data_IF_909233722006
#
_entry.id   IF_909233722006
#
_cell.length_a   1.000
_cell.length_b   1.000
_cell.length_c   1.000
_cell.angle_alpha   90.00
_cell.angle_beta   90.00
_cell.angle_gamma   90.00
#
_symmetry.space_group_name_H-M   'P 1'
#
loop_
_entity.id
_entity.type
_entity.pdbx_description
1 polymer ?
#
# COMPACT_ATOMS: atom_id res chain seq x y z
N UNK A 1 -2.35 19.95 8.07
CA UNK A 1 -1.53 18.94 8.44
C UNK A 1 -1.16 17.57 7.69
N UNK A 2 -0.51 17.30 6.45
CA UNK A 2 0.04 16.18 5.88
C UNK A 2 0.07 14.71 6.86
N UNK A 3 -0.59 13.68 6.74
CA UNK A 3 -0.40 12.43 7.22
C UNK A 3 1.16 11.65 6.84
N UNK A 4 1.55 11.16 7.83
CA UNK A 4 2.98 10.94 7.47
C UNK A 4 2.76 9.51 7.03
N UNK A 5 1.53 8.93 6.61
CA UNK A 5 1.67 7.88 5.45
C UNK A 5 1.63 8.72 4.51
N UNK A 6 1.54 9.46 4.11
CA UNK A 6 1.41 10.47 3.00
C UNK A 6 2.70 10.90 2.79
N UNK A 7 3.77 11.46 3.55
CA UNK A 7 4.53 11.83 3.22
C UNK A 7 5.85 10.93 3.43
N UNK A 8 5.58 9.91 3.86
CA UNK A 8 6.57 8.80 3.43
C UNK A 8 5.87 7.65 2.46
N UNK A 9 5.61 8.37 1.52
CA UNK A 9 4.93 7.00 0.19
C UNK A 9 6.38 7.05 -0.55
N UNK A 10 6.97 6.11 -1.06
CA UNK A 10 7.82 5.68 -2.19
C UNK A 10 8.43 6.26 -2.84
N UNK A 11 8.78 7.10 -3.67
CA UNK A 11 9.27 7.37 -5.31
C UNK A 11 9.61 6.41 -6.00
N UNK A 12 10.93 5.54 -5.52
CA UNK A 12 11.75 4.22 -5.79
C UNK A 12 10.98 2.68 -5.27
N UNK A 13 11.50 1.92 -6.08
CA UNK A 13 11.56 0.54 -5.68
C UNK A 13 12.55 0.07 -4.47
N UNK A 14 13.18 1.08 -4.14
CA UNK A 14 14.16 0.28 -3.11
C UNK A 14 13.87 1.09 -2.05
N UNK A 15 12.94 1.89 -1.65
CA UNK A 15 12.13 2.67 -0.88
C UNK A 15 11.21 2.39 -0.61
N UNK A 16 10.72 0.99 -0.74
CA UNK A 16 9.64 0.28 -0.19
C UNK A 16 9.62 -0.95 0.77
N UNK A 17 9.25 -0.55 2.02
CA UNK A 17 9.13 -1.36 2.91
C UNK A 17 8.74 -2.82 3.12
N UNK A 18 9.50 -3.56 3.54
CA UNK A 18 9.03 -5.13 2.79
C UNK A 18 8.94 -5.50 1.56
N UNK A 19 8.17 -6.53 1.72
CA UNK A 19 7.72 -6.99 0.01
C UNK A 19 8.46 -7.41 -0.97
N UNK A 20 10.07 -7.94 -0.36
CA UNK A 20 11.21 -8.17 -1.52
C UNK A 20 11.29 -9.42 -2.20
N UNK A 21 10.15 -10.36 -1.98
CA UNK A 21 10.36 -10.97 -2.70
C UNK A 21 9.36 -10.58 -4.45
N UNK A 22 9.17 -9.57 -3.92
CA UNK A 22 8.54 -8.42 -5.49
C UNK A 22 9.10 -7.74 -5.70
N UNK A 23 9.75 -6.32 -5.14
CA UNK A 23 10.50 -5.32 -5.46
C UNK A 23 11.98 -5.61 -4.98
N UNK A 24 12.97 -6.77 -4.41
CA UNK A 24 13.97 -6.95 -4.08
C UNK A 24 14.80 -6.67 -5.28
N UNK A 25 16.26 -6.27 -5.15
CA UNK A 25 17.24 -6.60 -6.37
C UNK A 25 17.02 -8.04 -7.34
N UNK A 26 16.74 -7.74 -8.70
CA UNK A 26 16.62 -9.26 -9.08
C UNK A 26 14.94 -9.29 -9.20
N UNK A 27 14.36 -9.24 -8.33
CA UNK A 27 13.06 -9.77 -8.54
C UNK A 27 11.87 -9.00 -9.84
N UNK A 28 11.11 -9.68 -9.94
CA UNK A 28 9.98 -9.40 -11.12
C UNK A 28 9.58 -7.84 -11.23
N UNK A 29 9.14 -7.61 -10.26
CA UNK A 29 8.84 -5.88 -10.47
C UNK A 29 9.79 -5.06 -10.50
N UNK A 30 11.48 -4.89 -9.57
CA UNK A 30 12.40 -4.07 -9.91
C UNK A 30 12.93 -4.54 -11.60
N UNK A 31 13.05 -5.52 -11.78
CA UNK A 31 13.31 -6.18 -13.34
C UNK A 31 12.92 -5.71 -14.17
N UNK A 32 10.97 -5.58 -14.30
CA UNK A 32 10.38 -4.90 -15.29
C UNK A 32 10.41 -3.38 -15.28
N UNK A 33 10.65 -2.78 -14.32
CA UNK A 33 11.11 -1.51 -14.17
C UNK A 33 12.20 -1.00 -14.65
N UNK A 34 13.33 -1.68 -14.21
CA UNK A 34 14.75 -1.36 -14.77
C UNK A 34 14.60 -1.73 -16.29
N UNK A 35 14.14 -2.51 -16.72
CA UNK A 35 13.88 -2.37 -18.47
C UNK A 35 12.59 -1.87 -18.95
N UNK A 36 12.03 -1.00 -18.01
CA UNK A 36 11.43 0.74 -18.40
C UNK A 36 10.05 -0.57 -19.59
N UNK A 37 9.83 -2.09 -18.65
CA UNK A 37 8.65 -2.32 -19.60
C UNK A 37 7.58 -2.66 -18.04
N UNK A 38 6.47 -2.43 -18.78
CA UNK A 38 5.30 -2.49 -18.03
C UNK A 38 3.64 -3.12 -18.18
N UNK A 39 3.37 -4.40 -18.08
CA UNK A 39 2.01 -5.00 -18.28
C UNK A 39 1.25 -4.39 -17.24
N UNK A 40 0.29 -4.58 -17.48
CA UNK A 40 -0.76 -4.20 -16.55
C UNK A 40 -1.09 -5.52 -15.43
N UNK A 41 -0.95 -4.77 -14.29
CA UNK A 41 -1.21 -5.88 -12.94
C UNK A 41 -1.73 -5.41 -12.31
N UNK A 42 -2.12 -6.48 -11.37
CA UNK A 42 -3.41 -6.31 -10.59
C UNK A 42 -2.61 -6.73 -8.86
N UNK A 43 -1.87 -5.71 -8.43
CA UNK A 43 -1.49 -6.10 -6.68
C UNK A 43 -2.26 -6.47 -5.76
N UNK A 44 -2.68 -6.99 -4.86
CA UNK A 44 -3.52 -7.71 -3.71
C UNK A 44 -2.91 -7.78 -2.57
N UNK A 45 -3.62 -7.90 -1.27
CA UNK A 45 -3.42 -8.25 -0.23
C UNK A 45 -3.80 -7.56 0.97
N UNK A 46 -3.48 -7.73 1.89
CA UNK A 46 -4.28 -6.72 3.18
C UNK A 46 -3.88 -5.50 2.83
N UNK A 47 -4.86 -4.79 4.32
CA UNK A 47 -4.85 -3.09 4.31
C UNK A 47 -2.76 -2.73 5.14
N UNK A 48 -2.12 -2.06 4.04
CA UNK A 48 -1.22 -1.06 4.78
C UNK A 48 0.48 -2.13 4.60
N UNK A 49 0.10 -2.94 3.42
CA UNK A 49 0.57 -3.93 2.79
C UNK A 49 2.16 -3.36 1.84
N UNK A 50 1.64 -2.26 1.50
CA UNK A 50 2.31 -1.22 0.56
C UNK A 50 2.12 -1.48 -0.93
N UNK A 51 0.84 -1.65 -1.38
CA UNK A 51 0.15 -1.81 -3.41
C UNK A 51 0.54 -0.30 -3.40
N UNK A 52 0.05 0.67 -2.48
CA UNK A 52 -0.44 2.31 -3.30
C UNK A 52 1.54 2.23 -3.40
N UNK A 53 1.83 2.48 -2.35
CA UNK A 53 3.42 2.13 -2.60
C UNK A 53 4.36 1.48 -3.27
N UNK A 54 3.80 0.48 -3.76
CA UNK A 54 4.68 -0.17 -5.12
C UNK A 54 4.13 0.68 -6.69
N UNK A 55 2.63 0.69 -6.11
CA UNK A 55 2.20 1.68 -7.81
C UNK A 55 3.02 2.97 -7.49
N UNK A 56 3.31 3.89 -6.61
CA UNK A 56 3.53 5.32 -6.66
C UNK A 56 5.49 5.05 -7.24
N UNK A 57 5.98 4.09 -6.55
CA UNK A 57 7.49 3.91 -6.79
C UNK A 57 7.46 3.41 -8.30
N UNK A 58 6.75 2.41 -8.71
CA UNK A 58 6.87 2.18 -10.65
C UNK A 58 6.12 3.32 -11.16
N UNK A 59 5.29 4.09 -11.01
CA UNK A 59 5.04 5.16 -11.92
C UNK A 59 6.20 6.17 -11.60
N UNK A 60 6.39 6.43 -10.69
CA UNK A 60 8.11 7.45 -10.40
C UNK A 60 9.25 7.20 -11.32
N UNK A 61 9.61 6.26 -11.18
CA UNK A 61 10.56 5.48 -11.90
C UNK A 61 10.71 5.40 -13.42
N UNK A 62 9.25 4.63 -14.11
CA UNK A 62 9.20 4.70 -15.33
C UNK A 62 9.13 6.07 -15.88
N UNK A 63 8.90 7.46 -14.78
CA UNK A 63 8.65 8.75 -15.46
C UNK A 63 7.59 9.09 -17.03
N UNK A 64 6.67 8.04 -16.29
CA UNK A 64 5.43 7.34 -17.61
C UNK A 64 4.47 8.62 -16.99
N UNK A 65 3.45 9.10 -18.13
CA UNK A 65 2.11 9.87 -17.83
C UNK A 65 1.23 8.94 -16.82
N UNK A 66 0.36 9.42 -15.95
CA UNK A 66 -0.25 8.71 -14.56
C UNK A 66 -1.29 9.09 -14.73
N UNK A 67 -2.53 8.56 -14.16
CA UNK A 67 -3.64 9.04 -13.59
C UNK A 67 -4.26 7.86 -12.50
N UNK A 68 -4.31 8.40 -11.63
CA UNK A 68 -4.84 8.09 -10.64
C UNK A 68 -6.31 7.86 -10.42
N UNK A 69 -7.45 6.81 -10.05
CA UNK A 69 -8.98 6.53 -9.95
C UNK A 69 -8.97 6.23 -8.88
N UNK A 70 -10.17 6.19 -8.15
CA UNK A 70 -10.62 4.86 -6.85
C UNK A 70 -12.02 4.45 -7.92
N UNK A 71 -11.96 2.82 -7.80
CA UNK A 71 -13.34 2.18 -8.64
C UNK A 71 -14.55 2.63 -7.70
N UNK A 72 -14.24 3.25 -6.38
CA UNK A 72 -15.72 3.47 -4.98
C UNK A 72 -16.31 4.91 -5.73
N UNK A 73 -15.02 6.11 -5.93
CA UNK A 73 -15.76 7.20 -6.03
C UNK A 73 -15.52 7.78 -7.46
N UNK A 74 -15.13 7.83 -8.16
CA UNK A 74 -14.79 7.94 -9.45
C UNK A 74 -16.36 7.66 -10.24
N UNK A 75 -16.84 8.10 -11.23
CA UNK A 75 -17.54 7.93 -12.35
C UNK A 75 -17.23 7.51 -13.49
N UNK A 76 -18.13 7.30 -14.00
CA UNK A 76 -18.00 6.55 -16.00
C UNK A 76 -16.84 7.75 -16.40
N UNK A 77 -17.45 8.95 -16.17
CA UNK A 77 -16.83 10.12 -16.96
C UNK A 77 -15.38 10.22 -16.91
N UNK A 78 -14.96 9.91 -15.58
CA UNK A 78 -13.60 9.86 -15.23
C UNK A 78 -12.74 9.35 -15.55
N UNK A 79 -13.15 8.21 -16.14
CA UNK A 79 -12.60 7.09 -16.99
C UNK A 79 -12.48 7.54 -18.05
N UNK A 80 -13.61 7.92 -18.74
CA UNK A 80 -13.46 8.86 -20.02
C UNK A 80 -12.41 9.66 -20.00
N UNK A 81 -12.83 10.66 -19.16
CA UNK A 81 -11.55 11.80 -19.32
C UNK A 81 -9.91 11.28 -19.87
N UNK A 82 -9.76 10.07 -18.70
CA UNK A 82 -8.49 9.63 -18.82
C UNK A 82 -8.54 8.98 -19.88
N UNK A 83 -9.05 8.02 -20.93
CA UNK A 83 -8.95 7.29 -22.11
C UNK A 83 -8.97 8.31 -23.01
N UNK A 84 -9.09 9.72 -23.30
CA UNK A 84 -9.56 10.65 -24.09
C UNK A 84 -7.72 11.22 -23.88
N UNK A 85 -7.22 11.68 -22.58
CA UNK A 85 -6.17 12.36 -22.26
C UNK A 85 -4.89 10.50 -22.58
N UNK A 86 -4.83 9.66 -22.65
CA UNK A 86 -4.18 9.00 -22.84
C UNK A 86 -3.94 8.33 -24.84
N UNK A 87 -5.33 9.03 -25.27
CA UNK A 87 -5.69 8.82 -26.94
C UNK A 87 -4.38 10.40 -26.95
N UNK A 88 -4.18 11.11 -26.79
CA UNK A 88 -3.46 12.07 -27.00
C UNK A 88 -2.20 12.34 -26.67
N UNK A 89 -1.68 11.63 -25.53
CA UNK A 89 -0.86 11.24 -25.08
C UNK A 89 0.63 9.98 -25.74
N UNK A 90 0.15 8.67 -26.38
CA UNK A 90 0.14 7.69 -27.08
C UNK A 90 0.01 6.80 -26.22
N UNK A 91 -0.04 6.97 -24.87
CA UNK A 91 0.07 5.72 -23.93
C UNK A 91 -0.15 6.54 -22.26
N UNK A 92 -0.80 5.66 -21.32
CA UNK A 92 -1.04 5.98 -20.11
C UNK A 92 -0.83 5.19 -19.33
N UNK A 93 -0.12 5.19 -17.99
CA UNK A 93 -0.47 4.30 -16.80
C UNK A 93 -2.07 4.44 -16.08
N UNK A 94 -3.19 3.72 -15.70
CA UNK A 94 -4.13 4.08 -14.83
C UNK A 94 -3.72 3.17 -13.44
N UNK A 95 -3.46 3.76 -12.17
CA UNK A 95 -3.76 3.48 -11.14
C UNK A 95 -5.04 3.35 -10.30
N UNK A 96 -5.62 2.16 -10.31
CA UNK A 96 -6.69 1.46 -9.98
C UNK A 96 -6.94 1.43 -8.30
N UNK A 97 -7.22 2.09 -7.31
CA UNK A 97 -7.54 2.11 -6.37
C UNK A 97 -9.07 1.13 -6.10
N UNK A 98 -8.63 0.12 -4.97
CA UNK A 98 -10.44 -0.54 -5.06
C UNK A 98 -10.68 -1.07 -6.04
N UNK A 99 -10.09 -1.68 -7.14
CA UNK A 99 -10.27 -2.45 -8.58
C UNK A 99 -11.36 -3.18 -8.32
N UNK A 100 -11.40 -3.86 -7.59
CA UNK A 100 -12.77 -5.11 -7.34
C UNK A 100 -14.16 -4.31 -7.34
N UNK A 101 -13.97 -3.35 -6.91
CA UNK A 101 -15.41 -2.30 -6.55
C UNK A 101 -15.87 -1.58 -7.94
N UNK A 102 -15.08 -1.67 -9.29
CA UNK A 102 -15.63 -0.87 -10.52
C UNK A 102 -16.78 -2.31 -11.07
N UNK A 103 -17.75 -1.56 -11.11
CA UNK A 103 -18.75 -1.99 -12.53
C UNK A 103 -18.40 -2.54 -13.61
N UNK A 104 -19.26 -3.20 -14.38
CA UNK A 104 -19.33 -3.85 -15.49
C UNK A 104 -19.33 -2.70 -16.34
N UNK A 105 -19.96 -1.86 -16.22
CA UNK A 105 -19.89 -0.28 -17.52
C UNK A 105 -18.68 -0.09 -17.73
N UNK A 106 -17.80 0.22 -16.37
CA UNK A 106 -16.39 0.75 -16.10
C UNK A 106 -15.29 -0.10 -16.34
N UNK A 107 -15.59 -1.38 -16.45
CA UNK A 107 -14.70 -2.28 -16.83
C UNK A 107 -14.85 -2.93 -18.60
N UNK A 108 -16.53 -2.52 -19.33
CA UNK A 108 -16.20 -2.78 -20.50
C UNK A 108 -15.57 -1.40 -21.10
N UNK A 109 -15.47 0.07 -21.02
CA UNK A 109 -14.85 0.76 -21.23
C UNK A 109 -13.49 0.39 -21.58
N UNK A 110 -12.66 0.30 -20.02
CA UNK A 110 -11.66 0.18 -19.99
C UNK A 110 -11.06 -1.14 -21.05
N UNK A 111 -11.14 -2.67 -21.60
CA UNK A 111 -11.15 -3.17 -22.04
C UNK A 111 -10.76 -3.27 -23.41
N UNK A 112 -10.91 -2.61 -24.06
CA UNK A 112 -10.81 -2.28 -25.46
C UNK A 112 -9.46 -1.40 -25.48
N UNK A 113 -8.83 -0.61 -24.77
CA UNK A 113 -7.82 0.40 -23.98
C UNK A 113 -6.08 -0.42 -23.37
N UNK A 114 -7.23 -1.80 -22.96
CA UNK A 114 -6.08 -2.54 -22.00
C UNK A 114 -5.19 -3.57 -23.85
N UNK A 115 -6.35 -3.83 -24.14
CA UNK A 115 -6.18 -4.98 -25.45
C UNK A 115 -5.30 -4.21 -26.57
N UNK A 116 -5.36 -3.23 -26.40
CA UNK A 116 -4.36 -1.96 -27.39
C UNK A 116 -3.06 -1.72 -27.21
N UNK A 117 -2.97 -2.10 -25.72
CA UNK A 117 -1.84 -0.93 -24.88
C UNK A 117 -2.12 0.16 -25.00
N UNK A 118 -2.94 0.86 -25.21
CA UNK A 118 -2.66 2.66 -24.80
C UNK A 118 -2.75 2.82 -23.57
N UNK A 119 -3.96 1.76 -22.52
CA UNK A 119 -3.80 1.89 -20.93
C UNK A 119 -3.34 0.90 -20.47
N UNK A 120 -2.04 1.23 -19.59
CA UNK A 120 -1.32 0.39 -18.93
C UNK A 120 -2.23 0.22 -17.09
N UNK A 121 -2.53 -0.64 -16.63
CA UNK A 121 -3.18 -0.87 -15.47
C UNK A 121 -2.81 -1.26 -14.29
N UNK A 122 -2.33 -0.29 -13.02
CA UNK A 122 -1.71 -1.21 -12.12
C UNK A 122 -3.03 -1.09 -11.17
N UNK A 123 -3.61 -2.43 -10.83
CA UNK A 123 -4.85 -2.31 -10.10
C UNK A 123 -4.83 -2.67 -8.43
N UNK A 124 -5.13 -2.22 -7.65
CA UNK A 124 -4.86 -2.65 -6.01
C UNK A 124 -6.05 -2.91 -5.62
N UNK A 125 -5.94 -4.16 -4.57
CA UNK A 125 -7.36 -4.38 -4.25
C UNK A 125 -6.67 -5.29 -2.81
N UNK A 126 -7.28 -5.30 -1.82
CA UNK A 126 -7.72 -6.18 -0.34
C UNK A 126 -8.22 -7.24 -0.60
N UNK A 127 -9.12 -7.44 -1.56
CA UNK A 127 -10.14 -8.70 -2.10
C UNK A 127 -9.16 -9.35 -3.36
N UNK A 128 -9.08 -11.21 -2.90
CA UNK A 128 -8.76 -11.99 -3.92
C UNK A 128 -9.37 -11.55 -5.29
N UNK A 129 -8.33 -11.37 -6.19
CA UNK A 129 -8.84 -10.61 -7.66
C UNK A 129 -9.37 -11.85 -7.98
N UNK A 130 -9.11 -13.29 -7.89
CA UNK A 130 -9.50 -14.45 -8.84
C UNK A 130 -11.40 -14.90 -8.58
N UNK A 131 -11.68 -14.04 -7.62
CA UNK A 131 -13.33 -14.17 -7.16
C UNK A 131 -13.75 -12.48 -7.37
N UNK A 132 -13.40 -11.85 -6.85
CA UNK A 132 -13.93 -10.37 -6.68
C UNK A 132 -13.30 -9.38 -8.32
N UNK A 133 -12.61 -9.69 -9.43
CA UNK A 133 -12.60 -9.46 -11.14
C UNK A 133 -12.86 -9.96 -11.79
N UNK A 134 -13.54 -9.05 -12.78
CA UNK A 134 -13.95 -9.78 -14.09
C UNK A 134 -12.66 -10.46 -14.75
N UNK A 135 -12.86 -11.93 -15.30
CA UNK A 135 -12.56 -12.24 -15.81
C UNK A 135 -11.57 -11.91 -16.76
N UNK A 136 -12.08 -11.20 -17.61
CA UNK A 136 -11.42 -10.55 -18.86
C UNK A 136 -10.46 -9.42 -18.60
N UNK A 137 -10.30 -8.34 -17.38
CA UNK A 137 -9.39 -7.70 -16.62
C UNK A 137 -8.19 -8.36 -16.76
N UNK A 138 -8.76 -9.59 -15.45
CA UNK A 138 -8.01 -10.06 -15.21
C UNK A 138 -7.13 -11.11 -15.83
N UNK A 139 -7.39 -11.53 -17.20
CA UNK A 139 -6.76 -12.49 -17.87
C UNK A 139 -6.13 -11.21 -18.91
N UNK A 140 -6.10 -10.58 -18.72
CA UNK A 140 -5.19 -9.41 -19.03
C UNK A 140 -4.03 -8.73 -18.34
N UNK A 141 -3.74 -8.98 -17.10
CA UNK A 141 -3.01 -8.49 -15.95
C UNK A 141 -2.29 -9.94 -14.88
N UNK A 142 -0.76 -9.16 -14.44
CA UNK A 142 -0.43 -10.20 -13.68
C UNK A 142 -0.71 -9.90 -12.56
N UNK A 143 -0.82 -10.43 -11.89
CA UNK A 143 -1.63 -11.06 -10.15
C UNK A 143 -0.12 -10.73 -9.45
N UNK A 144 -0.04 -10.18 -8.38
CA UNK A 144 1.33 -9.81 -7.35
C UNK A 144 0.56 -9.94 -5.86
N UNK A 145 0.93 -11.05 -4.75
CA UNK A 145 -0.01 -10.64 -3.91
C UNK A 145 1.64 -10.40 -2.74
N UNK A 146 0.64 -9.60 -1.90
CA UNK A 146 1.78 -8.75 -0.91
C UNK A 146 1.56 -9.41 0.27
N UNK A 147 2.44 -9.81 1.30
CA UNK A 147 2.35 -9.91 2.34
C UNK A 147 2.01 -9.33 3.86
N UNK A 148 1.39 -9.42 4.72
CA UNK A 148 1.38 -8.79 5.88
C UNK A 148 3.02 -8.70 6.20
N UNK A 149 3.26 -7.53 6.17
CA UNK A 149 4.78 -6.64 6.67
C UNK A 149 4.81 -7.35 8.49
N UNK A 150 6.48 -8.04 8.28
CA UNK A 150 6.84 -8.41 9.67
C UNK A 150 6.76 -7.06 10.11
N UNK A 151 6.91 -7.45 11.82
CA UNK A 151 7.62 -6.68 12.90
C UNK A 151 8.49 -5.79 12.33
N UNK A 152 9.62 -6.53 12.08
CA UNK A 152 10.77 -5.71 11.55
C UNK A 152 10.70 -4.91 10.98
N UNK A 153 9.84 -4.97 9.22
CA UNK A 153 9.35 -4.43 8.45
C UNK A 153 8.88 -3.07 9.28
N UNK A 154 8.03 -2.98 9.94
CA UNK A 154 7.11 -2.15 10.85
C UNK A 154 7.67 -1.19 11.21
N UNK A 155 8.90 -1.49 12.26
CA UNK A 155 9.93 -1.30 12.92
C UNK A 155 10.63 0.03 11.83
N UNK A 156 11.24 -0.73 10.83
CA UNK A 156 11.69 -0.12 10.10
C UNK A 156 11.09 1.65 9.29
N UNK A 157 9.57 1.34 8.92
CA UNK A 157 8.59 2.56 8.89
C UNK A 157 8.45 3.57 9.97
N UNK A 158 8.28 2.70 10.99
CA UNK A 158 8.19 3.68 12.11
C UNK A 158 9.19 4.77 12.84
N UNK A 159 10.34 3.84 12.23
CA UNK A 159 11.60 4.80 12.67
C UNK A 159 11.96 5.97 11.43
N UNK A 160 11.44 5.55 9.92
CA UNK A 160 11.72 6.54 9.19
C UNK A 160 10.37 7.70 9.28
N UNK A 161 9.36 7.34 10.23
CA UNK A 161 8.21 8.23 10.55
C UNK A 161 8.82 9.10 11.61
N UNK A 162 9.48 8.43 12.15
CA UNK A 162 10.01 9.48 13.82
C UNK A 162 11.17 10.42 13.35
N UNK A 163 11.74 10.32 12.13
CA UNK A 163 12.84 11.25 11.63
C UNK A 163 12.14 12.67 11.15
N UNK A 164 10.54 12.27 10.65
CA UNK A 164 9.64 13.48 10.21
C UNK A 164 8.96 14.27 11.41
N UNK A 165 9.11 13.81 12.84
CA UNK A 165 8.40 14.43 13.78
C UNK A 165 9.42 15.22 14.43
N UNK A 166 9.29 16.40 14.59
CA UNK A 166 10.09 17.45 15.40
C UNK A 166 9.91 16.93 17.22
N UNK A 167 10.88 16.76 18.17
CA UNK A 167 11.43 16.97 18.72
C UNK A 167 10.34 15.58 19.56
N UNK A 168 10.33 14.23 18.89
CA UNK A 168 9.83 13.54 19.68
C UNK A 168 10.49 12.44 20.60
N UNK A 169 10.18 12.17 21.44
CA UNK A 169 10.69 10.89 22.21
C UNK A 169 10.26 9.71 22.47
N UNK A 170 10.72 8.71 21.73
CA UNK A 170 10.22 7.38 21.90
C UNK A 170 11.40 6.39 22.16
N UNK A 171 11.12 5.46 22.93
CA UNK A 171 12.06 4.50 23.46
C UNK A 171 12.27 2.88 22.18
N UNK A 172 13.03 2.52 21.83
CA UNK A 172 12.51 1.14 21.29
C UNK A 172 11.73 -0.12 21.36
N UNK A 173 11.52 0.25 23.19
CA UNK A 173 10.52 -1.15 23.22
C UNK A 173 8.91 -0.32 22.90
N UNK A 174 8.68 0.59 23.16
CA UNK A 174 7.47 1.20 22.64
C UNK A 174 7.24 1.42 21.23
N UNK A 175 8.16 1.20 20.60
CA UNK A 175 8.68 1.65 18.76
C UNK A 175 8.26 -0.37 18.49
N UNK A 176 8.50 -0.90 19.43
CA UNK A 176 8.86 -2.52 18.98
C UNK A 176 7.00 -3.01 19.37
N UNK A 177 6.44 -2.36 20.61
CA UNK A 177 4.99 -2.51 21.03
C UNK A 177 3.64 -1.91 19.96
N UNK A 178 4.41 -0.99 19.47
CA UNK A 178 3.64 -0.41 18.33
C UNK A 178 3.60 -1.20 17.04
N UNK A 179 4.83 -1.59 16.63
CA UNK A 179 4.99 -2.58 15.49
C UNK A 179 4.06 -3.66 15.56
N UNK A 180 4.15 -4.40 16.93
CA UNK A 180 3.26 -5.89 16.99
C UNK A 180 1.93 -5.79 17.43
N UNK A 181 1.27 -4.53 17.94
CA UNK A 181 -0.33 -3.95 17.66
C UNK A 181 -0.56 -3.85 16.44
N UNK A 182 0.09 -3.33 15.78
CA UNK A 182 -0.25 -2.83 14.04
C UNK A 182 -0.77 -4.13 13.12
N UNK A 183 -0.12 -6.16 13.56
CA UNK A 183 -0.59 -6.49 13.26
C UNK A 183 0.13 -6.79 11.67
N UNK A 184 1.03 -6.26 11.28
CA UNK A 184 1.31 -5.73 9.37
C UNK A 184 0.70 -5.03 8.61
N UNK A 185 0.08 -3.65 8.83
CA UNK A 185 -0.55 -3.03 8.67
C UNK A 185 0.67 -1.61 9.04
N UNK A 186 1.41 -1.15 8.34
CA UNK A 186 2.52 -0.03 8.58
C UNK A 186 1.22 1.19 8.58
N UNK A 187 0.50 1.24 7.60
CA UNK A 187 -0.25 2.74 7.83
C UNK A 187 -0.91 2.79 9.45
N UNK A 188 -1.51 1.27 10.13
CA UNK A 188 -2.54 1.85 11.06
C UNK A 188 -1.03 2.20 12.34
N UNK A 189 0.50 1.29 12.01
CA UNK A 189 0.95 2.03 13.12
C UNK A 189 1.93 3.21 13.09
N UNK A 190 1.90 3.85 11.54
CA UNK A 190 2.49 5.38 11.65
C UNK A 190 1.36 6.61 12.17
N UNK A 191 -0.13 5.80 11.37
CA UNK A 191 -1.43 7.16 12.61
C UNK A 191 -1.43 6.51 13.59
N UNK A 192 -1.09 5.56 14.37
CA UNK A 192 -0.46 5.19 15.59
C UNK A 192 0.05 6.27 16.31
N UNK A 193 0.98 6.00 15.84
CA UNK A 193 2.46 7.01 16.21
C UNK A 193 1.98 8.18 16.27
N UNK A 194 1.64 8.65 15.22
CA UNK A 194 1.03 9.89 14.79
C UNK A 194 -0.01 10.74 15.99
N UNK A 195 -0.88 9.84 16.45
CA UNK A 195 -1.75 10.35 16.77
C UNK A 195 -1.27 10.34 18.39
N UNK A 196 -0.50 9.34 19.25
CA UNK A 196 0.68 9.40 20.03
C UNK A 196 1.55 10.55 20.60
N UNK A 197 1.78 11.05 19.28
CA UNK A 197 2.73 12.21 19.18
C UNK A 197 1.91 13.24 19.22
N UNK A 198 0.95 13.75 18.67
CA UNK A 198 0.07 15.06 19.14
C UNK A 198 -0.63 15.14 20.55
N UNK A 199 -1.05 13.92 20.86
CA UNK A 199 -2.04 13.72 21.96
C UNK A 199 -0.63 13.89 23.33
N UNK A 200 0.41 13.59 23.39
CA UNK A 200 1.70 14.24 24.54
C UNK A 200 1.74 15.05 24.94
N UNK A 201 1.43 16.01 25.74
CA UNK A 201 2.14 17.30 25.85
C UNK A 201 3.68 17.51 26.09
N UNK A 202 4.15 16.61 26.04
CA UNK A 202 6.25 16.89 25.76
C UNK A 202 6.42 16.38 24.66
N UNK A 203 5.47 15.73 23.80
CA UNK A 203 5.77 14.56 22.27
C UNK A 203 6.59 13.75 22.98
N UNK A 204 6.48 12.67 24.33
CA UNK A 204 7.08 11.88 24.96
C UNK A 204 5.94 11.02 24.45
N UNK A 205 5.91 9.78 23.06
CA UNK A 205 5.40 8.60 23.01
C UNK A 205 5.81 7.34 23.96
N UNK A 206 5.00 6.92 25.20
CA UNK A 206 5.59 6.12 26.11
C UNK A 206 4.34 4.78 25.75
N UNK A 207 4.99 3.70 26.44
CA UNK A 207 3.54 2.51 26.41
C UNK A 207 2.04 3.05 26.96
N UNK A 208 2.11 3.58 27.76
CA UNK A 208 0.98 4.27 28.28
C UNK A 208 0.04 4.98 27.60
N UNK A 209 0.85 5.92 27.02
CA UNK A 209 0.12 6.57 25.92
C UNK A 209 -0.33 5.99 24.71
N UNK A 210 0.51 5.04 24.61
CA UNK A 210 0.25 3.72 23.31
C UNK A 210 -1.20 3.08 23.45
N UNK A 211 -1.31 2.08 24.98
CA UNK A 211 -2.42 1.75 25.19
C UNK A 211 -3.31 2.60 25.25
N UNK A 212 -3.87 3.63 25.94
CA UNK A 212 -5.03 5.04 25.97
C UNK A 212 -5.15 5.58 24.90
N UNK A 213 -4.15 5.72 23.68
CA UNK A 213 -4.94 5.77 22.29
C UNK A 213 -5.23 4.92 21.48
N UNK A 214 -4.87 3.72 21.48
CA UNK A 214 -5.77 2.25 21.39
C UNK A 214 -6.74 1.40 21.85
N UNK A 215 -6.85 2.30 22.68
CA UNK A 215 -7.83 1.57 23.46
C UNK A 215 -8.04 0.19 23.97
N UNK A 216 -7.18 -0.16 24.05
CA UNK A 216 -6.76 -2.28 24.19
C UNK A 216 -5.55 -2.40 24.55
N UNK A 217 -5.51 -3.33 25.90
CA UNK A 217 -4.86 -3.69 26.34
C UNK A 217 -4.02 -4.39 25.02
N UNK A 218 -2.98 -4.84 25.40
CA UNK A 218 -1.99 -5.79 24.18
C UNK A 218 -2.24 -7.69 24.33
N UNK A 219 -2.86 -7.77 23.09
CA UNK A 219 -3.29 -9.40 23.83
C UNK A 219 -1.63 -9.98 23.58
N UNK A 220 -1.40 -10.07 24.74
CA UNK A 220 0.24 -10.76 24.32
C UNK A 220 -0.56 -12.47 24.65
N UNK A 221 -0.26 -12.70 23.40
CA UNK A 221 -0.45 -14.54 23.73
C UNK A 221 0.74 -14.96 24.33
N UNK A 222 0.85 -15.48 25.69
CA UNK A 222 1.91 -15.83 26.33
C UNK A 222 1.72 -16.94 25.97
N UNK A 223 2.64 -17.80 24.96
CA UNK A 223 2.54 -19.03 24.38
C UNK A 223 3.18 -19.91 25.12
N UNK A 224 3.45 -20.01 26.99
CA UNK A 224 4.16 -20.33 27.77
C UNK A 224 3.35 -20.66 28.59
N UNK A 225 1.85 -21.23 28.64
CA UNK A 225 1.10 -21.70 29.55
C UNK A 225 0.32 -23.13 28.81
N UNK A 226 1.30 -24.36 29.09
CA UNK A 226 0.86 -25.27 29.41
C UNK A 226 0.62 -26.13 30.88
N UNK A 227 -0.62 -25.23 30.92
CA UNK A 227 -1.42 -25.63 31.93
C UNK A 227 -2.44 -26.94 31.64
N UNK A 228 -1.68 -27.99 32.62
CA UNK A 228 -2.13 -29.17 33.03
C UNK A 228 -3.71 -28.62 33.52
N UNK A 229 -4.63 -29.45 32.79
CA UNK A 229 -6.13 -30.06 33.19
C UNK A 229 -6.22 -31.66 33.10
N UNK A 230 -6.16 -31.81 34.49
CA UNK A 230 -6.78 -33.29 35.13
C UNK A 230 -8.20 -33.51 35.00
#
# INVERSE_FOLDING_TARGET
MELLANILRPEKLSDVIGQSHLVGNGKVISNLVHNKVLFSVILYGPPGTGKTSIASAIVHELNMTYRTLNAVVNKKEDFDIVIEEAKMNGSMILVIDEIHRMNKDKQDILLPYLESGLITVIGLTTSNPYHSINPAIRSRCQIFELKPLTANDIIVGLKKGIEKLDNISIDDDTIKYIANYSNGDLRSALNLLEVCYYSSNDKKVTKEVVTTVSGKAPLFADKNDSGYYD
#
